data_IF_337601759784
#
_entry.id   IF_337601759784
#
_cell.length_a   1.000
_cell.length_b   1.000
_cell.length_c   1.000
_cell.angle_alpha   90.00
_cell.angle_beta   90.00
_cell.angle_gamma   90.00
#
_symmetry.space_group_name_H-M   'P 1'
#
loop_
_entity.id
_entity.type
_entity.pdbx_description
1 polymer ?
#
# COMPACT_ATOMS: atom_id res chain seq x y z
N UNK A 1 54.40 0.43 -12.11
CA UNK A 1 55.96 0.02 -11.19
C UNK A 1 55.07 -1.46 -10.45
N UNK A 2 56.49 -2.21 -11.08
CA UNK A 2 56.09 -4.18 -10.48
C UNK A 2 56.71 -3.75 -8.87
N UNK A 3 56.03 -4.67 -8.00
CA UNK A 3 56.38 -5.38 -6.89
C UNK A 3 55.62 -6.41 -6.39
N UNK A 4 56.06 -7.85 -7.07
CA UNK A 4 57.20 -8.18 -6.05
C UNK A 4 57.20 -8.30 -4.82
N UNK A 5 56.52 -9.51 -4.01
CA UNK A 5 57.52 -10.49 -2.51
C UNK A 5 56.97 -11.37 -2.89
N UNK A 6 57.98 -12.40 -2.95
CA UNK A 6 58.33 -14.27 -3.29
C UNK A 6 58.48 -14.59 -1.65
N UNK A 7 57.51 -15.77 -1.69
CA UNK A 7 58.17 -17.26 -0.75
C UNK A 7 57.74 -16.97 0.95
N UNK A 8 56.92 -17.97 1.63
CA UNK A 8 57.58 -18.65 2.05
C UNK A 8 56.79 -20.62 2.50
N UNK A 9 57.35 -21.20 1.77
CA UNK A 9 56.84 -22.67 2.09
C UNK A 9 57.27 -22.93 3.84
N UNK A 10 56.46 -24.16 4.16
CA UNK A 10 57.36 -24.85 5.65
C UNK A 10 56.60 -26.39 5.46
N UNK A 11 57.31 -27.17 4.97
CA UNK A 11 56.83 -28.83 5.09
C UNK A 11 56.89 -28.92 6.89
N UNK A 12 55.51 -29.35 7.09
CA UNK A 12 55.80 -30.64 8.68
C UNK A 12 55.82 -31.64 8.68
N UNK A 13 56.53 -33.03 8.50
CA UNK A 13 56.14 -34.24 8.83
C UNK A 13 56.42 -34.06 9.76
N UNK A 14 55.01 -35.24 10.35
CA UNK A 14 55.72 -36.64 11.16
C UNK A 14 54.86 -36.26 12.59
N UNK A 15 53.63 -37.57 12.80
CA UNK A 15 53.60 -37.89 13.96
C UNK A 15 52.27 -39.20 13.39
N UNK A 16 52.87 -40.28 13.49
CA UNK A 16 51.73 -41.31 13.93
C UNK A 16 51.67 -41.43 15.44
N UNK A 17 50.10 -41.90 15.78
CA UNK A 17 49.93 -42.25 17.19
C UNK A 17 48.57 -42.64 16.65
N UNK A 18 48.42 -44.08 17.28
CA UNK A 18 46.86 -44.69 16.86
C UNK A 18 46.16 -44.42 17.88
N UNK A 19 44.91 -43.94 17.68
CA UNK A 19 43.70 -44.30 18.73
C UNK A 19 42.75 -44.25 17.92
N UNK A 20 42.23 -45.62 17.39
CA UNK A 20 40.96 -46.41 17.51
C UNK A 20 39.55 -46.04 18.54
N UNK A 21 39.07 -45.59 18.50
CA UNK A 21 37.46 -45.78 18.61
C UNK A 21 36.79 -44.37 18.66
N UNK A 22 35.85 -44.26 18.67
CA UNK A 22 34.35 -43.36 18.50
C UNK A 22 35.07 -42.14 17.88
N UNK A 23 34.70 -41.88 16.68
CA UNK A 23 34.74 -40.87 16.12
C UNK A 23 33.81 -40.62 14.77
N UNK A 24 32.85 -41.54 15.16
CA UNK A 24 31.46 -42.09 14.22
C UNK A 24 30.30 -40.89 14.12
N UNK A 25 29.59 -39.85 15.35
CA UNK A 25 28.85 -39.12 15.30
C UNK A 25 29.00 -37.46 15.36
N UNK A 26 30.17 -37.20 15.25
CA UNK A 26 30.15 -35.57 15.04
C UNK A 26 30.60 -34.94 13.39
N UNK A 27 31.20 -35.67 13.07
CA UNK A 27 31.86 -35.40 11.39
C UNK A 27 30.44 -35.59 10.46
N UNK A 28 29.42 -36.49 10.80
CA UNK A 28 28.45 -36.20 9.66
C UNK A 28 27.18 -35.43 10.22
N UNK A 29 27.41 -35.05 11.26
CA UNK A 29 26.48 -33.90 12.13
C UNK A 29 26.94 -32.89 11.52
N UNK A 30 28.21 -32.04 11.34
CA UNK A 30 28.45 -30.57 10.95
C UNK A 30 28.36 -30.89 9.20
N UNK A 31 28.80 -31.93 9.29
CA UNK A 31 28.33 -32.04 7.38
C UNK A 31 26.77 -31.96 7.10
N UNK A 32 26.03 -32.01 8.04
CA UNK A 32 24.53 -32.04 7.27
C UNK A 32 24.12 -30.53 7.88
N UNK A 33 24.63 -29.89 8.81
CA UNK A 33 24.51 -28.30 9.26
C UNK A 33 25.29 -27.76 8.43
N UNK A 34 26.13 -28.19 7.67
CA UNK A 34 26.78 -26.93 6.36
C UNK A 34 26.20 -27.33 5.17
N UNK A 35 25.53 -28.87 4.92
CA UNK A 35 25.01 -29.41 3.73
C UNK A 35 23.60 -28.71 3.54
N UNK A 36 23.37 -28.83 4.57
CA UNK A 36 21.84 -27.58 4.75
C UNK A 36 21.93 -26.34 4.37
N UNK A 37 22.95 -25.95 4.70
CA UNK A 37 23.43 -24.35 4.24
C UNK A 37 23.80 -23.87 3.00
N UNK A 38 24.70 -24.80 2.55
CA UNK A 38 24.92 -24.91 1.16
C UNK A 38 24.13 -25.63 -0.07
N UNK A 39 23.49 -26.18 0.25
CA UNK A 39 21.89 -26.70 -0.71
C UNK A 39 21.36 -25.73 -0.61
N UNK A 40 21.27 -24.72 0.23
CA UNK A 40 20.07 -23.57 0.10
C UNK A 40 20.27 -22.80 -0.73
N UNK A 41 21.54 -22.89 -1.60
CA UNK A 41 21.97 -21.79 -2.99
C UNK A 41 21.80 -21.89 -4.77
N UNK A 42 21.60 -23.61 -4.74
CA UNK A 42 21.12 -24.02 -5.80
C UNK A 42 20.08 -24.46 -6.26
N UNK A 43 19.22 -23.68 -7.03
CA UNK A 43 17.90 -24.05 -7.33
C UNK A 43 17.69 -25.87 -8.07
N UNK A 44 18.54 -26.85 -8.43
CA UNK A 44 19.28 -27.78 -8.92
C UNK A 44 18.34 -29.14 -8.56
N UNK A 45 18.59 -29.55 -7.09
CA UNK A 45 18.51 -30.55 -6.86
C UNK A 45 16.68 -30.20 -6.10
N UNK A 46 15.82 -31.25 -7.17
CA UNK A 46 14.36 -30.90 -6.83
C UNK A 46 14.27 -32.69 -6.08
N UNK A 47 14.93 -33.05 -4.56
CA UNK A 47 14.56 -33.52 -3.80
C UNK A 47 12.90 -33.51 -3.12
N UNK A 48 12.35 -34.65 -2.65
CA UNK A 48 10.94 -34.25 -2.59
C UNK A 48 11.29 -33.59 -1.01
N UNK A 49 10.57 -31.97 -1.05
CA UNK A 49 10.49 -30.90 0.07
C UNK A 49 10.04 -31.93 1.29
N UNK A 50 9.13 -32.71 0.70
CA UNK A 50 8.53 -33.51 2.08
C UNK A 50 9.61 -33.81 3.32
N UNK A 51 10.50 -34.64 2.36
CA UNK A 51 11.65 -35.17 3.27
C UNK A 51 12.32 -34.24 4.38
N UNK A 52 12.63 -33.21 3.70
CA UNK A 52 13.11 -32.21 4.73
C UNK A 52 12.43 -32.08 6.01
N UNK A 53 11.44 -31.97 5.82
CA UNK A 53 10.48 -31.55 6.97
C UNK A 53 10.30 -32.57 8.26
N UNK A 54 10.74 -34.28 7.62
CA UNK A 54 10.65 -35.02 8.52
C UNK A 54 12.46 -34.99 9.26
N UNK A 55 13.52 -34.17 9.19
CA UNK A 55 14.59 -34.13 10.01
C UNK A 55 14.95 -32.63 10.26
N UNK A 56 14.03 -32.07 10.23
CA UNK A 56 13.55 -30.57 10.88
C UNK A 56 13.33 -30.95 12.37
N UNK A 57 12.44 -31.70 12.80
CA UNK A 57 11.70 -32.24 14.22
C UNK A 57 12.86 -32.69 14.79
N UNK A 58 13.65 -33.42 14.85
CA UNK A 58 14.99 -33.80 15.85
C UNK A 58 15.59 -32.78 15.66
N UNK A 59 16.11 -31.80 14.80
CA UNK A 59 17.38 -30.96 15.18
C UNK A 59 16.81 -29.55 15.34
N UNK A 60 15.72 -29.31 15.49
CA UNK A 60 15.22 -28.62 16.36
C UNK A 60 15.55 -28.57 18.19
N UNK A 61 15.96 -30.13 18.40
CA UNK A 61 16.14 -30.38 20.06
C UNK A 61 17.67 -30.39 20.07
N UNK A 62 18.47 -29.73 19.45
CA UNK A 62 20.15 -29.96 19.17
C UNK A 62 20.59 -28.68 18.84
N UNK A 63 20.15 -27.92 17.96
CA UNK A 63 20.10 -26.69 18.12
C UNK A 63 19.89 -25.22 18.76
N UNK A 64 19.28 -25.58 19.48
CA UNK A 64 18.46 -24.44 20.13
C UNK A 64 16.84 -24.23 19.78
N UNK A 65 16.13 -23.67 20.01
CA UNK A 65 14.52 -23.72 19.79
C UNK A 65 14.31 -22.50 18.60
N UNK A 66 15.44 -21.85 18.68
CA UNK A 66 15.23 -20.20 17.49
C UNK A 66 15.73 -21.31 16.75
N UNK A 67 16.71 -21.88 16.46
CA UNK A 67 16.86 -22.28 14.98
C UNK A 67 16.03 -23.38 13.86
N UNK A 68 15.30 -24.06 15.00
CA UNK A 68 14.58 -25.01 15.22
C UNK A 68 13.13 -24.15 14.15
N UNK A 69 12.75 -23.15 14.87
CA UNK A 69 11.92 -22.75 14.38
C UNK A 69 11.84 -21.68 13.28
N UNK A 70 13.44 -21.30 13.06
CA UNK A 70 13.49 -20.80 11.67
C UNK A 70 13.70 -21.75 10.42
N UNK A 71 14.08 -22.89 10.13
CA UNK A 71 13.93 -23.75 9.71
C UNK A 71 12.71 -24.05 9.27
N UNK A 72 11.74 -24.25 10.29
CA UNK A 72 10.25 -24.82 10.26
C UNK A 72 9.73 -23.67 9.30
N UNK A 73 10.07 -22.52 9.41
CA UNK A 73 9.45 -20.99 8.86
C UNK A 73 10.13 -21.11 7.34
N UNK A 74 11.18 -21.29 7.06
CA UNK A 74 11.58 -21.52 5.39
C UNK A 74 10.85 -22.75 5.11
N UNK A 75 10.73 -23.70 5.87
CA UNK A 75 9.77 -24.97 4.94
C UNK A 75 8.64 -24.32 4.61
N UNK A 76 7.67 -23.66 5.32
CA UNK A 76 6.24 -23.20 5.16
C UNK A 76 6.65 -22.35 3.87
N UNK A 77 7.67 -20.93 4.01
CA UNK A 77 7.69 -20.72 2.98
C UNK A 77 7.48 -20.59 1.40
N UNK A 78 8.24 -21.91 1.64
CA UNK A 78 8.83 -22.99 0.21
C UNK A 78 7.85 -23.51 0.05
N UNK A 79 6.72 -24.13 0.70
CA UNK A 79 5.15 -24.71 0.70
C UNK A 79 4.26 -23.87 0.43
N UNK A 80 4.54 -22.09 0.17
CA UNK A 80 3.85 -21.47 0.03
C UNK A 80 2.74 -20.80 1.13
N UNK A 81 3.00 -21.31 2.36
CA UNK A 81 2.04 -20.80 3.63
C UNK A 81 2.82 -20.10 4.08
N UNK A 82 2.92 -18.60 3.27
CA UNK A 82 3.08 -17.40 3.74
C UNK A 82 2.84 -16.77 4.75
N UNK A 83 1.84 -16.95 5.41
CA UNK A 83 1.28 -16.85 6.66
C UNK A 83 1.66 -17.17 7.67
N UNK A 84 1.59 -18.65 7.79
CA UNK A 84 2.34 -19.79 8.79
C UNK A 84 3.62 -19.11 8.62
N UNK A 85 4.49 -19.11 7.29
CA UNK A 85 6.14 -18.61 7.40
C UNK A 85 6.21 -17.76 8.29
N UNK A 86 5.58 -16.50 8.01
CA UNK A 86 5.67 -15.44 8.43
C UNK A 86 5.79 -15.03 9.89
N UNK A 87 4.48 -15.68 10.87
CA UNK A 87 4.10 -16.12 11.89
C UNK A 87 5.33 -17.26 12.80
N UNK A 88 5.84 -17.90 12.00
CA UNK A 88 7.25 -18.34 12.88
C UNK A 88 8.49 -17.75 12.82
N UNK A 89 8.71 -16.41 11.39
CA UNK A 89 9.77 -15.67 11.74
C UNK A 89 9.96 -14.75 13.13
N UNK A 90 8.14 -14.07 12.70
CA UNK A 90 8.06 -12.97 13.43
C UNK A 90 8.44 -13.82 15.13
N UNK A 91 7.95 -15.16 15.49
CA UNK A 91 8.55 -15.58 16.89
C UNK A 91 9.82 -15.90 17.20
N UNK A 92 10.49 -16.29 15.72
CA UNK A 92 12.28 -16.04 15.96
C UNK A 92 12.23 -14.96 16.29
N UNK A 93 12.57 -13.79 15.75
CA UNK A 93 12.75 -12.45 15.75
C UNK A 93 12.86 -11.96 17.31
N UNK A 94 11.34 -12.40 17.79
CA UNK A 94 11.14 -11.78 19.17
C UNK A 94 11.88 -12.62 20.08
N UNK A 95 12.54 -13.62 20.00
CA UNK A 95 12.62 -14.56 21.01
C UNK A 95 14.12 -14.40 20.82
N UNK A 96 14.99 -14.67 19.58
CA UNK A 96 16.64 -14.54 19.94
C UNK A 96 17.41 -13.52 20.22
N UNK A 97 18.45 -13.76 20.96
CA UNK A 97 19.10 -13.42 21.61
C UNK A 97 20.36 -12.77 20.32
N UNK A 98 20.66 -14.04 19.49
CA UNK A 98 21.64 -13.65 18.47
C UNK A 98 20.99 -12.75 17.58
N UNK A 99 22.15 -11.44 17.32
CA UNK A 99 21.57 -10.47 16.56
C UNK A 99 21.38 -10.74 15.04
N UNK A 100 22.01 -11.44 14.39
CA UNK A 100 22.63 -12.19 13.03
C UNK A 100 21.38 -13.14 12.67
N UNK A 101 21.25 -13.82 13.50
CA UNK A 101 19.86 -14.62 13.47
C UNK A 101 18.55 -13.81 13.53
N UNK A 102 18.60 -12.74 14.06
CA UNK A 102 17.70 -11.90 14.30
C UNK A 102 17.53 -10.81 12.93
N UNK A 103 18.03 -10.49 12.79
CA UNK A 103 17.98 -9.76 11.45
C UNK A 103 17.48 -10.40 9.96
N UNK A 104 18.35 -11.85 10.25
CA UNK A 104 17.54 -12.80 9.20
C UNK A 104 16.80 -12.84 9.33
N UNK A 105 15.96 -13.27 10.69
CA UNK A 105 14.14 -13.55 10.99
C UNK A 105 13.36 -12.08 10.41
N UNK A 106 14.15 -11.01 10.72
CA UNK A 106 13.17 -10.20 10.26
C UNK A 106 13.05 -9.84 8.71
N UNK A 107 14.10 -10.08 8.01
CA UNK A 107 14.26 -9.79 6.32
C UNK A 107 13.50 -10.91 5.89
N UNK A 108 13.49 -12.45 6.21
CA UNK A 108 12.47 -13.17 5.51
C UNK A 108 10.99 -13.29 6.08
N UNK A 109 10.89 -12.73 7.62
CA UNK A 109 9.37 -12.11 7.85
C UNK A 109 8.40 -11.02 6.63
N UNK A 110 9.59 -10.26 6.67
CA UNK A 110 9.22 -9.05 5.42
C UNK A 110 9.05 -9.71 4.32
N UNK A 111 9.60 -10.55 3.77
CA UNK A 111 9.74 -11.42 2.28
C UNK A 111 8.21 -12.26 2.47
N UNK A 112 8.20 -12.62 3.30
CA UNK A 112 6.98 -13.72 3.39
C UNK A 112 6.14 -13.05 3.51
N UNK A 113 5.73 -11.61 4.08
CA UNK A 113 4.32 -10.70 3.77
C UNK A 113 4.70 -10.50 2.21
N UNK A 114 5.35 -10.13 1.81
CA UNK A 114 5.28 -9.51 0.51
C UNK A 114 4.92 -10.62 -0.27
N UNK A 115 5.65 -11.85 -0.55
CA UNK A 115 5.07 -12.73 -1.06
C UNK A 115 3.10 -13.35 -1.03
N UNK A 116 2.91 -13.62 0.33
CA UNK A 116 1.53 -13.64 0.76
C UNK A 116 0.65 -12.15 0.03
N UNK A 117 1.14 -11.37 -0.27
CA UNK A 117 -0.68 -10.43 -1.08
C UNK A 117 -0.69 -10.21 -2.49
N UNK A 118 -0.12 -11.57 -2.98
CA UNK A 118 -0.27 -11.48 -4.39
C UNK A 118 -2.84 -11.46 -4.46
N UNK A 119 -3.12 -12.21 -3.49
CA UNK A 119 -4.25 -12.40 -3.51
C UNK A 119 -5.20 -11.73 -3.11
N UNK A 120 -4.88 -10.55 -2.35
CA UNK A 120 -5.63 -9.88 -1.49
C UNK A 120 -5.87 -8.39 -1.91
N UNK A 121 -6.78 -7.82 -1.83
CA UNK A 121 -7.34 -6.07 -1.95
C UNK A 121 -6.55 -5.73 -1.94
N UNK A 122 -6.49 -3.99 -2.57
CA UNK A 122 -5.35 -3.28 -2.58
C UNK A 122 -4.86 -2.70 -1.52
N UNK A 123 -6.18 -2.60 -0.09
CA UNK A 123 -5.62 -2.09 0.84
C UNK A 123 -4.87 -2.88 1.76
N UNK A 124 -5.56 -4.31 1.85
CA UNK A 124 -4.79 -5.51 2.53
C UNK A 124 -3.24 -5.49 1.80
N UNK A 125 -2.99 -5.44 0.63
CA UNK A 125 -1.94 -5.08 -0.41
C UNK A 125 -1.21 -4.22 0.73
N UNK A 126 -1.29 -3.00 0.44
CA UNK A 126 -1.12 -1.79 0.87
C UNK A 126 -0.88 -2.05 2.40
N UNK A 127 -1.11 -2.31 3.23
CA UNK A 127 -0.88 -2.54 4.75
C UNK A 127 -0.03 -4.00 4.88
N UNK A 128 0.33 -4.62 4.45
CA UNK A 128 1.07 -5.68 4.32
C UNK A 128 2.95 -4.91 3.94
N UNK A 129 2.70 -4.31 3.05
CA UNK A 129 3.96 -4.01 1.95
C UNK A 129 4.50 -3.10 3.10
N UNK A 130 3.76 -2.24 3.69
CA UNK A 130 4.00 -0.94 4.94
C UNK A 130 4.64 -1.51 6.01
N UNK A 131 4.35 -2.83 6.56
CA UNK A 131 4.39 -3.66 7.39
C UNK A 131 6.05 -4.39 6.86
N UNK A 132 6.25 -4.85 5.67
CA UNK A 132 6.92 -5.77 5.29
C UNK A 132 8.05 -4.02 5.20
N UNK A 133 8.12 -3.41 4.80
CA UNK A 133 9.06 -2.29 4.66
C UNK A 133 9.54 -2.04 6.17
N UNK A 134 9.36 -1.93 6.72
CA UNK A 134 9.46 -1.70 8.50
C UNK A 134 10.15 -3.13 8.58
N UNK A 135 9.56 -3.78 8.84
CA UNK A 135 10.41 -5.43 9.01
C UNK A 135 12.13 -5.80 8.15
N UNK A 136 11.72 -4.76 7.21
CA UNK A 136 13.21 -4.94 5.47
C UNK A 136 14.23 -3.91 6.11
N UNK A 137 13.51 -2.62 6.60
CA UNK A 137 14.69 -1.56 7.68
C UNK A 137 15.00 -2.04 8.72
N UNK A 138 14.18 -2.67 10.07
CA UNK A 138 14.91 -3.27 11.04
C UNK A 138 15.65 -4.40 10.69
N UNK A 139 15.83 -5.20 9.78
CA UNK A 139 16.88 -6.07 9.65
C UNK A 139 17.82 -5.25 9.00
N UNK A 140 17.91 -4.34 8.25
CA UNK A 140 19.16 -3.71 7.93
C UNK A 140 19.76 -2.75 8.78
N UNK A 141 18.97 -2.40 9.99
CA UNK A 141 19.30 -1.19 10.96
C UNK A 141 20.42 -2.46 11.61
N UNK A 142 20.11 -3.50 11.77
CA UNK A 142 21.30 -4.85 12.53
C UNK A 142 21.98 -5.80 11.29
N UNK A 143 22.00 -5.55 9.94
CA UNK A 143 22.72 -5.84 8.89
C UNK A 143 22.83 -5.05 7.96
N UNK A 144 23.53 -3.93 7.72
CA UNK A 144 23.68 -2.23 6.91
C UNK A 144 24.41 -2.78 5.72
N UNK A 145 24.89 -3.85 5.52
CA UNK A 145 25.68 -4.73 4.31
C UNK A 145 24.48 -5.93 3.58
N UNK A 146 23.85 -5.94 4.34
CA UNK A 146 22.86 -7.26 3.13
C UNK A 146 22.51 -6.43 2.07
N UNK A 147 22.83 -6.60 0.62
CA UNK A 147 22.37 -6.46 -0.44
C UNK A 147 20.82 -7.14 -0.92
N UNK A 148 20.67 -8.24 -0.19
CA UNK A 148 19.23 -9.02 -0.50
C UNK A 148 18.25 -8.18 0.07
N UNK A 149 18.37 -7.29 1.20
CA UNK A 149 17.02 -6.73 2.04
C UNK A 149 17.14 -5.73 1.61
N UNK A 150 18.15 -4.91 0.94
CA UNK A 150 17.92 -3.50 0.11
C UNK A 150 17.10 -3.46 -1.07
N UNK A 151 17.59 -4.95 -1.73
CA UNK A 151 16.41 -4.98 -3.03
C UNK A 151 15.52 -5.28 -2.85
N UNK A 152 15.12 -6.36 -1.75
CA UNK A 152 13.65 -6.14 -1.53
C UNK A 152 12.81 -5.20 -0.71
N UNK A 153 13.62 -4.51 0.03
CA UNK A 153 13.30 -3.00 0.44
C UNK A 153 12.78 -1.70 -0.75
N UNK A 154 13.93 -1.96 -1.63
CA UNK A 154 13.32 -1.25 -2.87
C UNK A 154 12.38 -1.72 -3.74
N UNK A 155 12.04 -3.32 -3.94
CA UNK A 155 11.23 -3.91 -4.02
C UNK A 155 9.49 -3.32 -3.67
N UNK A 156 9.54 -3.36 -2.53
CA UNK A 156 8.76 -2.95 -1.46
C UNK A 156 7.72 -1.70 -1.89
N UNK A 157 9.13 -0.47 -1.41
CA UNK A 157 8.71 0.37 -1.73
C UNK A 157 8.20 1.02 -3.66
N UNK A 158 8.48 0.51 -3.91
CA UNK A 158 8.32 0.24 -5.90
C UNK A 158 6.79 -0.39 -5.39
N UNK A 159 6.27 -1.33 -4.81
CA UNK A 159 5.08 -2.14 -4.94
C UNK A 159 4.26 -1.05 -3.98
N UNK A 160 4.62 -0.15 -3.23
CA UNK A 160 3.89 0.89 -2.61
C UNK A 160 3.30 1.96 -2.96
N UNK A 161 4.28 2.27 -4.34
CA UNK A 161 3.90 3.64 -4.67
C UNK A 161 2.52 3.35 -5.63
N UNK A 162 3.55 2.04 -6.66
CA UNK A 162 2.47 1.81 -7.41
C UNK A 162 1.23 0.97 -7.14
N UNK A 163 0.99 0.64 -5.62
CA UNK A 163 -0.44 0.42 -4.91
C UNK A 163 -1.41 1.52 -5.11
N UNK A 164 -0.35 2.47 -3.83
CA UNK A 164 -1.29 3.88 -3.80
C UNK A 164 -1.67 4.61 -5.00
N UNK A 165 -0.78 4.79 -6.14
CA UNK A 165 -1.06 5.45 -7.74
C UNK A 165 -2.44 3.99 -8.15
N UNK A 166 -2.52 3.20 -8.45
CA UNK A 166 -3.85 2.30 -8.69
C UNK A 166 -5.02 2.37 -7.79
N UNK A 167 -4.73 2.77 -6.31
CA UNK A 167 -6.02 2.55 -5.71
C UNK A 167 -6.60 4.29 -5.69
N UNK A 168 -5.92 5.16 -5.96
CA UNK A 168 -6.13 6.96 -6.31
C UNK A 168 -6.54 6.50 -7.26
N UNK A 169 -6.07 6.20 -8.75
CA UNK A 169 -6.91 5.79 -9.82
C UNK A 169 -8.31 5.42 -9.63
N UNK A 170 -8.48 4.29 -9.26
CA UNK A 170 -9.45 3.71 -8.95
C UNK A 170 -10.72 5.02 -8.33
N UNK A 171 -10.30 5.25 -7.47
CA UNK A 171 -11.10 6.47 -6.78
C UNK A 171 -11.42 7.42 -7.55
N UNK A 172 -10.27 7.71 -8.29
CA UNK A 172 -10.99 9.20 -9.05
C UNK A 172 -11.90 8.89 -10.05
N UNK A 173 -11.90 7.41 -10.58
CA UNK A 173 -12.64 6.94 -11.61
C UNK A 173 -13.95 6.98 -11.09
N UNK A 174 -14.22 6.13 -9.84
CA UNK A 174 -15.44 6.05 -8.93
C UNK A 174 -16.18 7.65 -8.72
N UNK A 175 -15.34 8.26 -8.59
CA UNK A 175 -15.70 9.87 -8.31
C UNK A 175 -16.51 10.03 -9.44
N UNK A 176 -15.42 9.77 -10.30
CA UNK A 176 -15.94 10.59 -11.78
C UNK A 176 -17.32 9.90 -12.31
N UNK A 177 -17.46 8.52 -12.01
CA UNK A 177 -18.77 7.61 -11.92
C UNK A 177 -19.92 8.17 -11.04
N UNK A 178 -19.51 8.97 -9.75
CA UNK A 178 -20.49 9.45 -8.58
C UNK A 178 -20.93 10.69 -9.61
N UNK A 179 -20.23 11.48 -10.15
CA UNK A 179 -20.83 12.92 -10.77
C UNK A 179 -21.90 12.46 -11.44
N UNK A 180 -21.71 11.95 -13.01
CA UNK A 180 -22.78 11.42 -13.86
C UNK A 180 -24.42 11.02 -13.13
N UNK A 181 -24.40 10.50 -11.92
CA UNK A 181 -25.22 10.39 -11.01
C UNK A 181 -25.96 11.51 -10.05
N UNK A 182 -24.96 12.68 -10.16
CA UNK A 182 -25.21 13.90 -9.37
C UNK A 182 -25.37 13.28 -7.81
N UNK A 183 -24.35 12.72 -7.84
CA UNK A 183 -23.77 11.91 -6.27
C UNK A 183 -22.32 13.18 -6.10
N UNK A 184 -22.62 14.31 -6.00
CA UNK A 184 -21.37 15.13 -5.93
C UNK A 184 -20.79 15.20 -4.81
N UNK A 185 -21.16 14.91 -3.65
CA UNK A 185 -20.50 14.68 -2.36
C UNK A 185 -20.01 13.17 -2.12
N UNK A 186 -20.45 12.48 -2.32
CA UNK A 186 -19.90 11.09 -2.56
C UNK A 186 -18.69 11.15 -3.50
N UNK A 187 -18.89 11.59 -4.66
CA UNK A 187 -17.68 12.35 -5.39
C UNK A 187 -16.37 12.88 -4.67
N UNK A 188 -16.83 14.16 -4.26
CA UNK A 188 -15.63 14.60 -3.67
C UNK A 188 -15.14 13.92 -2.56
N UNK A 189 -15.86 13.43 -1.49
CA UNK A 189 -15.47 12.53 -0.91
C UNK A 189 -14.15 11.50 -1.40
N UNK A 190 -14.34 11.05 -2.20
CA UNK A 190 -13.39 10.29 -3.31
C UNK A 190 -12.27 11.18 -3.70
N UNK A 191 -12.53 11.91 -4.27
CA UNK A 191 -10.82 12.89 -4.85
C UNK A 191 -10.47 13.22 -3.54
N UNK A 192 -10.96 13.91 -2.21
CA UNK A 192 -10.49 13.76 -1.49
C UNK A 192 -9.62 12.63 -0.54
N UNK A 193 -9.94 11.68 -0.35
CA UNK A 193 -9.39 10.30 -0.20
C UNK A 193 -8.48 9.92 -1.58
N UNK A 194 -8.69 10.11 -2.68
CA UNK A 194 -7.29 9.66 -3.46
C UNK A 194 -6.22 10.49 -3.26
N UNK A 195 -6.31 12.05 -2.77
CA UNK A 195 -5.57 12.98 -2.68
C UNK A 195 -4.72 12.57 -1.31
N UNK A 196 -5.06 12.07 -0.26
CA UNK A 196 -4.81 11.69 1.13
C UNK A 196 -3.88 10.53 0.32
N UNK A 197 -4.08 9.33 -0.29
CA UNK A 197 -3.60 7.99 -0.51
C UNK A 197 -1.97 8.09 -1.42
N UNK A 198 -2.56 9.37 -2.05
CA UNK A 198 -1.15 10.03 -3.06
C UNK A 198 0.00 10.59 -2.73
N UNK A 199 -0.48 11.28 -1.22
CA UNK A 199 0.28 12.50 0.08
C UNK A 199 1.58 12.01 0.08
N UNK A 200 1.69 10.43 0.87
CA UNK A 200 3.05 9.82 1.15
C UNK A 200 4.16 9.86 -0.07
N UNK A 201 3.68 9.71 -1.13
CA UNK A 201 4.14 9.18 -2.38
C UNK A 201 5.14 10.84 -2.64
N UNK A 202 4.38 11.62 -3.09
CA UNK A 202 5.53 13.02 -2.94
C UNK A 202 6.31 13.25 -2.02
N UNK A 203 5.88 13.11 -1.16
CA UNK A 203 7.09 13.27 0.49
C UNK A 203 7.82 12.44 0.56
N UNK A 204 7.86 10.59 0.34
CA UNK A 204 8.51 10.10 0.86
C UNK A 204 9.19 9.38 0.15
N UNK A 205 8.85 9.26 -1.17
CA UNK A 205 9.78 7.78 -2.27
C UNK A 205 10.10 8.77 -3.07
N UNK A 206 9.35 9.67 -3.91
CA UNK A 206 9.98 9.91 -5.06
C UNK A 206 9.10 11.76 -5.38
N UNK A 207 9.53 13.07 -5.27
CA UNK A 207 8.98 13.83 -5.63
C UNK A 207 8.97 14.45 -6.85
N UNK A 208 9.63 13.63 -7.79
CA UNK A 208 9.52 13.85 -9.42
C UNK A 208 8.70 12.61 -10.13
N UNK A 209 8.49 12.32 -9.34
CA UNK A 209 7.47 10.61 -10.22
C UNK A 209 6.43 11.05 -10.92
N UNK A 210 6.84 11.68 -12.41
CA UNK A 210 6.17 12.16 -13.13
C UNK A 210 4.53 11.12 -12.90
N UNK A 211 4.26 10.24 -13.03
CA UNK A 211 3.40 9.61 -12.97
C UNK A 211 2.35 9.78 -12.02
N UNK A 212 2.59 10.17 -10.93
CA UNK A 212 1.56 10.52 -9.92
C UNK A 212 1.18 12.53 -9.83
N UNK A 213 1.86 12.58 -10.63
CA UNK A 213 1.09 14.76 -11.24
C UNK A 213 0.05 14.54 -11.33
N UNK A 214 -0.44 13.51 -12.90
CA UNK A 214 -1.25 14.06 -13.66
C UNK A 214 -2.92 13.05 -12.50
N UNK A 215 -2.69 12.01 -11.77
CA UNK A 215 -3.96 11.75 -10.90
C UNK A 215 -4.41 12.92 -9.95
N UNK A 216 -3.18 13.88 -9.45
CA UNK A 216 -3.45 14.72 -8.40
C UNK A 216 -3.97 15.79 -9.20
N UNK A 217 -3.13 15.94 -10.30
CA UNK A 217 -4.00 17.54 -11.16
C UNK A 217 -5.27 17.21 -11.40
N UNK A 218 -5.83 15.91 -11.68
CA UNK A 218 -7.03 15.10 -12.37
C UNK A 218 -8.12 15.70 -10.55
N UNK A 219 -7.81 15.28 -9.88
CA UNK A 219 -8.43 15.42 -8.17
C UNK A 219 -8.47 16.74 -8.47
N UNK A 220 -7.14 17.15 -7.96
CA UNK A 220 -7.48 18.98 -7.40
C UNK A 220 -8.35 20.02 -9.15
N UNK A 221 -8.42 19.11 -9.69
CA UNK A 221 -9.05 20.14 -10.73
C UNK A 221 -10.53 19.86 -10.55
N UNK A 222 -10.77 18.33 -10.19
CA UNK A 222 -12.24 18.55 -9.69
C UNK A 222 -12.60 18.50 -8.89
N UNK A 223 -11.83 18.68 -7.70
CA UNK A 223 -12.28 19.57 -6.28
C UNK A 223 -12.37 20.94 -6.57
N UNK A 224 -11.58 21.64 -7.28
CA UNK A 224 -11.96 23.25 -8.11
C UNK A 224 -13.04 23.36 -8.28
N UNK A 225 -13.39 22.48 -9.41
CA UNK A 225 -14.69 22.75 -10.18
C UNK A 225 -16.12 22.78 -8.83
N UNK A 226 -15.61 21.52 -8.22
CA UNK A 226 -16.66 21.44 -7.48
C UNK A 226 -17.09 22.51 -6.28
N UNK A 227 -15.96 23.16 -5.61
CA UNK A 227 -15.76 24.32 -4.89
C UNK A 227 -16.56 25.40 -5.72
N UNK A 228 -16.25 25.85 -7.04
CA UNK A 228 -16.15 26.83 -7.81
C UNK A 228 -17.68 26.66 -8.04
N UNK A 229 -18.38 25.73 -8.49
CA UNK A 229 -19.70 25.48 -8.65
C UNK A 229 -20.59 25.77 -7.35
N UNK A 230 -20.49 25.18 -6.12
CA UNK A 230 -20.90 25.82 -5.05
C UNK A 230 -20.77 27.61 -4.80
N UNK A 231 -19.47 28.33 -5.18
CA UNK A 231 -19.55 29.17 -5.01
C UNK A 231 -20.58 29.90 -5.77
N UNK A 232 -20.56 29.91 -7.05
CA UNK A 232 -21.42 30.02 -8.46
C UNK A 232 -22.86 30.30 -7.90
N UNK A 233 -23.13 28.91 -7.42
CA UNK A 233 -24.75 28.84 -6.70
C UNK A 233 -24.98 29.68 -5.30
N UNK A 234 -24.24 30.13 -4.60
CA UNK A 234 -24.34 30.91 -3.97
C UNK A 234 -24.46 32.81 -4.30
N UNK A 235 -23.86 32.72 -5.91
CA UNK A 235 -23.77 34.12 -6.10
C UNK A 235 -24.78 34.49 -7.40
N UNK A 236 -25.71 33.00 -7.09
CA UNK A 236 -26.84 33.10 -8.58
C UNK A 236 -27.78 33.27 -7.49
N UNK A 237 -27.76 32.61 -5.99
CA UNK A 237 -29.01 33.16 -5.09
C UNK A 237 -29.02 34.87 -4.54
N UNK A 238 -27.49 35.46 -4.43
CA UNK A 238 -27.88 36.57 -4.42
C UNK A 238 -28.34 37.66 -5.14
N UNK A 239 -27.92 36.90 -6.45
CA UNK A 239 -28.36 37.57 -7.33
C UNK A 239 -30.16 37.62 -7.82
N UNK A 240 -30.95 36.70 -7.52
CA UNK A 240 -32.36 36.50 -7.37
C UNK A 240 -32.55 36.91 -6.66
N UNK A 241 -32.19 37.36 -5.10
CA UNK A 241 -32.53 38.38 -4.09
C UNK A 241 -32.51 39.96 -4.85
N UNK A 242 -31.47 39.99 -5.45
CA UNK A 242 -31.19 41.31 -6.12
C UNK A 242 -32.57 41.84 -6.72
N UNK A 243 -32.43 41.39 -7.63
CA UNK A 243 -33.06 40.94 -9.28
C UNK A 243 -34.65 41.06 -8.15
N UNK A 244 -35.30 40.72 -7.40
CA UNK A 244 -36.50 40.61 -6.21
C UNK A 244 -36.62 41.80 -5.69
N UNK A 245 -35.70 42.68 -5.28
CA UNK A 245 -35.54 43.60 -4.54
C UNK A 245 -35.92 45.11 -5.89
N UNK A 246 -35.23 44.64 -7.19
CA UNK A 246 -34.90 45.87 -7.85
C UNK A 246 -36.37 45.41 -8.83
N UNK A 247 -37.47 44.55 -8.42
CA UNK A 247 -38.47 44.18 -9.14
C UNK A 247 -38.14 43.83 -10.48
N UNK A 248 -37.22 43.01 -10.79
CA UNK A 248 -36.78 42.67 -12.01
C UNK A 248 -37.28 40.73 -11.96
N UNK A 249 -38.20 40.86 -12.03
CA UNK A 249 -38.84 39.07 -11.49
C UNK A 249 -38.75 38.65 -12.75
N UNK A 250 -38.86 38.60 -13.99
CA UNK A 250 -38.24 37.85 -15.07
C UNK A 250 -37.06 37.51 -14.76
N UNK A 251 -35.94 38.38 -14.58
CA UNK A 251 -34.40 37.71 -14.59
C UNK A 251 -34.69 36.64 -13.08
N UNK A 252 -35.35 37.52 -12.24
CA UNK A 252 -35.29 36.20 -10.94
C UNK A 252 -35.70 34.95 -10.94
N UNK A 253 -36.83 34.59 -11.93
CA UNK A 253 -37.68 33.29 -12.30
C UNK A 253 -36.82 32.69 -13.13
N UNK A 254 -35.97 33.07 -14.55
CA UNK A 254 -35.07 32.77 -15.27
C UNK A 254 -33.80 31.99 -14.63
N UNK A 255 -33.52 32.91 -13.30
CA UNK A 255 -32.06 32.26 -12.82
C UNK A 255 -32.74 30.55 -11.65
N UNK A 256 -33.89 31.19 -11.27
CA UNK A 256 -34.70 30.05 -9.96
C UNK A 256 -35.02 28.71 -10.57
N UNK A 257 -35.59 29.41 -11.95
CA UNK A 257 -35.96 28.36 -12.62
C UNK A 257 -34.86 27.23 -13.69
N UNK A 258 -34.02 27.76 -13.87
CA UNK A 258 -32.58 26.94 -14.53
C UNK A 258 -32.39 25.31 -13.86
N UNK A 259 -32.29 24.69 -14.46
CA UNK A 259 -32.15 23.39 -13.92
C UNK A 259 -31.17 22.93 -14.56
N UNK A 260 -29.88 22.88 -14.16
CA UNK A 260 -28.08 23.05 -14.50
C UNK A 260 -27.93 21.60 -13.70
N UNK A 261 -27.26 21.08 -14.14
CA UNK A 261 -26.34 19.84 -13.54
C UNK A 261 -25.61 20.21 -12.30
N UNK A 262 -25.01 21.44 -12.75
CA UNK A 262 -23.90 22.31 -11.92
C UNK A 262 -24.70 22.39 -10.21
N UNK A 263 -25.82 22.91 -10.38
CA UNK A 263 -26.83 23.49 -9.90
C UNK A 263 -27.02 21.91 -8.74
N UNK A 264 -27.22 21.02 -9.30
CA UNK A 264 -27.52 19.67 -8.32
C UNK A 264 -26.66 19.53 -7.60
N UNK A 265 -25.30 19.19 -8.25
CA UNK A 265 -24.09 19.06 -7.47
C UNK A 265 -23.57 20.16 -6.36
N UNK A 266 -23.65 21.15 -6.67
CA UNK A 266 -24.47 22.31 -5.74
C UNK A 266 -24.76 21.98 -4.33
N UNK A 267 -26.08 21.46 -4.78
CA UNK A 267 -26.88 20.80 -3.53
C UNK A 267 -26.72 19.65 -2.91
N UNK A 268 -26.08 18.89 -3.91
CA UNK A 268 -25.68 17.53 -2.95
C UNK A 268 -24.82 17.91 -2.30
N UNK A 269 -23.63 18.93 -1.82
CA UNK A 269 -22.74 19.12 -1.82
C UNK A 269 -23.04 20.36 0.08
N UNK A 270 -24.04 21.15 -0.58
CA UNK A 270 -24.40 21.86 0.50
C UNK A 270 -26.21 22.09 0.70
N UNK A 271 -26.03 21.09 1.14
CA UNK A 271 -27.85 20.53 1.56
C UNK A 271 -28.64 22.08 1.80
N UNK A 272 -28.27 22.84 2.45
CA UNK A 272 -28.57 24.26 2.75
C UNK A 272 -28.87 25.29 1.93
N UNK A 273 -27.98 25.11 1.10
CA UNK A 273 -27.97 26.28 -0.12
C UNK A 273 -29.39 25.61 -1.12
N UNK A 274 -28.99 24.19 -1.22
CA UNK A 274 -30.41 23.95 -1.89
C UNK A 274 -31.65 24.27 -1.53
N UNK A 275 -31.63 24.54 0.18
CA UNK A 275 -32.69 24.32 0.90
C UNK A 275 -33.48 25.87 0.90
N UNK A 276 -32.45 27.01 0.75
CA UNK A 276 -32.62 28.51 0.64
C UNK A 276 -33.00 28.99 -0.47
N UNK A 277 -32.30 27.99 -2.24
CA UNK A 277 -33.15 28.12 -3.07
C UNK A 277 -34.25 27.44 -3.33
N UNK A 278 -34.96 26.67 -2.54
CA UNK A 278 -36.51 26.34 -2.56
C UNK A 278 -37.10 27.30 -1.83
N UNK A 279 -36.88 27.26 -0.64
CA UNK A 279 -37.39 28.38 -0.28
C UNK A 279 -38.00 29.90 -0.71
N UNK A 280 -36.47 30.11 -1.58
CA UNK A 280 -36.75 31.60 -2.43
C UNK A 280 -37.93 30.97 -3.53
N UNK A 281 -37.99 30.01 -4.50
CA UNK A 281 -38.78 29.92 -5.26
C UNK A 281 -40.22 29.59 -4.88
N UNK A 282 -40.21 29.15 -3.22
CA UNK A 282 -41.68 28.84 -3.02
C UNK A 282 -42.24 30.45 -2.35
N UNK A 283 -41.54 30.94 -1.79
CA UNK A 283 -41.97 32.68 -1.64
C UNK A 283 -42.03 33.39 -2.70
N UNK A 284 -42.15 32.93 -3.95
CA UNK A 284 -41.74 33.79 -4.91
C UNK A 284 -43.04 32.93 -6.32
N UNK A 285 -43.45 31.98 -5.70
CA UNK A 285 -44.38 30.94 -6.56
C UNK A 285 -45.33 31.68 -7.52
N UNK A 286 -46.24 32.86 -6.86
CA UNK A 286 -47.02 33.74 -7.60
C UNK A 286 -46.58 35.08 -8.87
N UNK A 287 -45.49 34.93 -8.43
CA UNK A 287 -44.66 36.28 -9.30
C UNK A 287 -44.35 35.50 -10.97
N UNK A 288 -43.41 33.92 -10.44
CA UNK A 288 -43.35 32.70 -11.02
C UNK A 288 -44.64 32.24 -12.21
N UNK A 289 -45.48 32.25 -11.58
CA UNK A 289 -46.48 32.31 -12.20
C UNK A 289 -47.16 32.95 -13.26
N UNK A 290 -47.29 34.65 -13.10
CA UNK A 290 -47.49 35.38 -13.65
C UNK A 290 -46.05 36.12 -14.66
N UNK A 291 -45.13 35.29 -14.24
CA UNK A 291 -43.88 35.50 -15.82
C UNK A 291 -44.14 34.59 -16.35
N UNK A 292 -44.37 33.41 -15.59
CA UNK A 292 -44.56 32.10 -16.84
C UNK A 292 -46.00 30.73 -16.55
N UNK A 293 -46.80 31.49 -17.06
CA UNK A 293 -48.30 31.10 -16.79
C UNK A 293 -48.03 29.94 -17.40
N UNK A 294 -47.14 29.29 -17.94
CA UNK A 294 -47.18 27.62 -18.11
C UNK A 294 -46.34 26.75 -17.33
N UNK A 295 -45.67 27.28 -16.73
CA UNK A 295 -44.75 26.82 -15.42
C UNK A 295 -45.43 26.13 -14.41
N UNK A 296 -46.50 26.86 -14.17
CA UNK A 296 -47.92 25.94 -12.81
C UNK A 296 -48.41 24.86 -13.29
N UNK A 297 -47.52 24.06 -14.07
CA UNK A 297 -47.85 22.68 -14.38
C UNK A 297 -46.35 21.66 -13.66
N UNK A 298 -45.51 21.98 -13.86
CA UNK A 298 -44.23 21.32 -13.64
C UNK A 298 -44.23 21.12 -11.96
N UNK A 299 -45.33 20.48 -10.82
CA UNK A 299 -45.23 20.12 -10.29
C UNK A 299 -45.73 19.07 -10.44
N UNK A 300 -44.89 17.81 -11.26
CA UNK A 300 -44.99 16.70 -10.95
C UNK A 300 -43.20 15.92 -10.73
#
# INVERSE_FOLDING_TARGET
MKKCIVSATKEHKGRKGQILHSLCSLRSFVAILLLSSSAFAEEKFATPFSRCFAFAKPLSQRSGPDIGTFNAACGLYRTKDFKGSEKLFGDVAAQTEDEKLKARALYNQGTALLAGTADGSITNRLEAVAEAITLLEDSLELKPDDLDAKQNLERALNWMVSGRMTQAEKLINEADGLLQQDQAKAAKENYETAKETLAPVEDDFDPNNRQVQPLKDRADGQLQMLERTVEQTKEELKDVQHAIDMYEYQAAADVMLADSRERRWAFDIDQKLGQEFQQMIQNNQNVINIVYPQAGNYER
#
